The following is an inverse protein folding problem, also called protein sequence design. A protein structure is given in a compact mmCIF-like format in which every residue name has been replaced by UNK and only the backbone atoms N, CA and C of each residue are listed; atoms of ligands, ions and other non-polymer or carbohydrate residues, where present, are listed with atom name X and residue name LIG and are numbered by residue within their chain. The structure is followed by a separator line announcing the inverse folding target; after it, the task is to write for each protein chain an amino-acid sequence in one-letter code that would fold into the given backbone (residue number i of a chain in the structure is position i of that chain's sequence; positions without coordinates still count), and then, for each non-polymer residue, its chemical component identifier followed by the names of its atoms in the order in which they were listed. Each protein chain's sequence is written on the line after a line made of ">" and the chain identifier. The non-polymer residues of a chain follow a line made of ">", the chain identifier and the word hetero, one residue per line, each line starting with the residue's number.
data_IF_750518229103
#
_entry.id   IF_750518229103
#
_cell.length_a   1.000
_cell.length_b   1.000
_cell.length_c   1.000
_cell.angle_alpha   90.00
_cell.angle_beta   90.00
_cell.angle_gamma   90.00
#
_symmetry.space_group_name_H-M   'P 1'
#
loop_
_entity.id
_entity.type
_entity.pdbx_description
1 polymer ?
#
# COMPACT_ATOMS: atom_id res chain seq x y z
N UNK A 1 23.33 12.14 22.75
CA UNK A 1 22.13 12.98 22.82
C UNK A 1 21.81 12.89 21.36
N UNK A 2 20.33 12.45 21.34
CA UNK A 2 19.59 12.31 20.62
C UNK A 2 18.99 13.66 20.00
N UNK A 3 19.40 13.99 18.54
CA UNK A 3 19.06 15.33 18.04
C UNK A 3 17.38 14.83 18.23
N UNK A 4 16.47 16.09 18.60
CA UNK A 4 14.82 16.68 18.42
C UNK A 4 14.75 16.16 16.65
N UNK A 5 14.26 14.79 16.88
CA UNK A 5 13.69 14.74 15.61
C UNK A 5 12.52 15.26 15.20
N UNK A 6 12.55 15.71 14.19
CA UNK A 6 11.77 16.77 13.41
C UNK A 6 10.15 16.09 12.66
N UNK A 7 9.09 16.57 12.75
CA UNK A 7 8.41 15.76 11.98
C UNK A 7 8.31 16.03 10.79
N UNK A 8 8.33 16.52 10.48
CA UNK A 8 9.07 17.01 8.84
C UNK A 8 10.26 16.76 8.22
N UNK A 9 10.78 15.45 7.78
CA UNK A 9 11.90 15.12 7.39
C UNK A 9 11.68 16.13 6.00
N UNK A 10 13.23 15.69 5.33
CA UNK A 10 13.53 15.75 3.72
C UNK A 10 12.77 14.61 2.99
N UNK A 11 11.77 14.84 2.11
CA UNK A 11 11.69 14.10 1.48
C UNK A 11 12.19 13.19 0.43
N UNK A 12 11.88 12.14 -0.23
CA UNK A 12 12.24 11.25 -0.94
C UNK A 12 11.83 11.76 -2.63
N UNK A 13 12.61 12.08 -3.84
CA UNK A 13 11.98 12.75 -4.53
C UNK A 13 11.01 12.01 -5.28
N UNK A 14 10.02 12.99 -6.05
CA UNK A 14 8.49 11.85 -6.22
C UNK A 14 8.93 11.62 -7.61
N UNK A 15 8.17 10.48 -8.33
CA UNK A 15 8.16 10.02 -9.42
C UNK A 15 7.11 10.63 -10.26
N UNK A 16 7.48 11.86 -10.88
CA UNK A 16 6.25 12.56 -11.34
C UNK A 16 5.25 11.94 -12.50
N UNK A 17 5.81 11.20 -13.53
CA UNK A 17 4.98 10.09 -13.73
C UNK A 17 4.07 8.90 -12.97
N UNK A 18 3.85 8.95 -11.87
CA UNK A 18 3.31 7.87 -10.91
C UNK A 18 2.45 8.95 -10.31
N UNK A 19 2.90 10.19 -9.79
CA UNK A 19 2.38 11.02 -9.02
C UNK A 19 1.18 11.60 -10.29
N UNK A 20 1.42 11.96 -11.52
CA UNK A 20 0.37 12.59 -12.50
C UNK A 20 -0.60 11.48 -13.34
N UNK A 21 -0.42 9.79 -12.88
CA UNK A 21 -1.05 9.02 -13.39
C UNK A 21 -2.03 8.58 -12.51
N UNK A 22 -1.50 8.87 -10.70
CA UNK A 22 -2.40 8.57 -9.83
C UNK A 22 -3.65 9.87 -9.63
N UNK A 23 -2.83 11.15 -10.17
CA UNK A 23 -3.77 11.91 -10.14
C UNK A 23 -4.97 11.87 -10.88
N UNK A 24 -4.51 11.91 -12.33
CA UNK A 24 -5.71 12.07 -13.27
C UNK A 24 -6.67 10.34 -12.93
N UNK A 25 -6.58 9.71 -12.13
CA UNK A 25 -6.82 8.19 -11.90
C UNK A 25 -8.32 8.46 -10.61
N UNK A 26 -7.69 9.12 -9.43
CA UNK A 26 -8.25 9.74 -8.64
C UNK A 26 -9.22 11.06 -8.64
N UNK A 27 -8.88 11.68 -9.40
CA UNK A 27 -9.60 12.95 -10.24
C UNK A 27 -10.89 12.43 -10.62
N UNK A 28 -10.35 11.25 -11.75
CA UNK A 28 -11.93 11.04 -12.42
C UNK A 28 -13.14 10.26 -11.80
N UNK A 29 -12.21 9.46 -10.64
CA UNK A 29 -12.99 8.81 -10.11
C UNK A 29 -13.70 9.26 -8.50
N UNK A 30 -12.81 9.87 -8.08
CA UNK A 30 -13.21 10.42 -6.64
C UNK A 30 -13.80 12.17 -6.78
N UNK A 31 -13.27 13.19 -8.05
CA UNK A 31 -13.53 14.47 -7.69
C UNK A 31 -15.09 14.50 -7.95
N UNK A 32 -15.54 14.16 -9.15
CA UNK A 32 -17.12 14.11 -8.91
C UNK A 32 -17.91 14.21 -7.23
N UNK A 33 -17.27 13.09 -6.93
CA UNK A 33 -18.16 12.93 -5.69
C UNK A 33 -17.48 13.24 -4.05
N UNK A 34 -16.25 13.40 -3.96
CA UNK A 34 -15.56 14.09 -2.78
C UNK A 34 -14.31 14.57 -3.33
N UNK A 35 -14.13 16.19 -3.41
CA UNK A 35 -12.78 16.55 -3.88
C UNK A 35 -12.26 16.86 -2.77
N UNK A 36 -12.48 16.79 -1.32
CA UNK A 36 -11.97 16.72 -0.31
C UNK A 36 -11.14 15.37 -0.10
N UNK A 37 -11.77 14.37 -0.96
CA UNK A 37 -10.92 13.27 -0.47
C UNK A 37 -9.57 12.73 -1.76
N UNK A 38 -10.35 13.33 -2.86
CA UNK A 38 -8.58 13.73 -3.63
C UNK A 38 -7.64 14.60 -3.26
N UNK A 39 -7.80 15.86 -2.10
CA UNK A 39 -7.17 16.62 -1.87
C UNK A 39 -6.33 15.35 -0.78
N UNK A 40 -6.86 15.07 0.33
CA UNK A 40 -6.83 13.98 1.27
C UNK A 40 -5.57 12.96 0.59
N UNK A 41 -6.19 12.32 -0.55
CA UNK A 41 -5.63 11.37 -0.79
C UNK A 41 -3.89 11.71 -1.59
N UNK A 42 -4.26 13.24 -2.04
CA UNK A 42 -2.60 13.78 -2.79
C UNK A 42 -1.92 14.08 -1.53
N UNK A 43 -2.11 15.42 -0.75
CA UNK A 43 -1.68 15.70 0.31
C UNK A 43 -0.45 15.42 1.46
N UNK A 44 -1.48 14.75 2.20
CA UNK A 44 -0.94 14.34 3.18
C UNK A 44 -0.08 12.81 2.74
N UNK A 45 -1.15 12.58 2.07
CA UNK A 45 0.01 10.78 1.59
C UNK A 45 1.05 10.69 1.09
N UNK A 46 0.39 10.99 -1.05
CA UNK A 46 1.22 10.55 -1.89
C UNK A 46 2.32 11.88 -1.94
N UNK A 47 2.13 13.22 -1.55
CA UNK A 47 3.57 14.26 -1.47
C UNK A 47 4.03 14.66 -0.19
N UNK A 48 3.72 13.85 1.05
CA UNK A 48 4.46 13.57 2.01
C UNK A 48 4.72 11.92 2.85
N UNK A 49 3.43 11.35 3.13
CA UNK A 49 3.62 9.96 4.37
C UNK A 49 4.65 9.06 3.60
N UNK A 50 4.43 9.06 1.89
CA UNK A 50 5.52 7.64 1.10
C UNK A 50 6.42 8.70 0.50
N UNK A 51 6.62 9.40 0.70
CA UNK A 51 7.91 10.07 0.39
C UNK A 51 8.87 10.53 1.66
N UNK A 52 8.44 10.19 2.88
CA UNK A 52 8.82 10.26 3.97
C UNK A 52 10.41 9.15 3.80
N UNK A 53 11.49 8.96 4.44
CA UNK A 53 13.05 7.98 3.83
C UNK A 53 13.16 7.35 5.07
N UNK A 54 12.63 7.20 5.91
CA UNK A 54 12.94 6.63 7.00
C UNK A 54 11.97 5.22 7.04
N UNK A 55 11.31 4.99 6.09
CA UNK A 55 11.08 3.88 5.80
C UNK A 55 11.11 3.41 4.66
N UNK A 56 11.67 2.30 3.51
CA UNK A 56 11.79 2.18 2.35
C UNK A 56 10.40 1.89 1.70
N UNK A 57 10.23 2.11 0.49
CA UNK A 57 8.77 1.83 -0.14
C UNK A 57 8.14 0.57 -0.11
N UNK A 58 9.13 -0.32 -0.14
CA UNK A 58 8.70 -1.63 -0.16
C UNK A 58 8.50 -2.25 1.81
N UNK A 59 8.53 -1.48 2.66
CA UNK A 59 8.48 -2.15 3.67
C UNK A 59 6.85 -1.00 3.87
N UNK A 60 6.73 0.04 3.93
CA UNK A 60 6.43 1.11 4.11
C UNK A 60 4.59 -0.09 2.96
N UNK A 61 4.86 -0.54 2.34
CA UNK A 61 4.02 -0.83 1.19
C UNK A 61 3.61 -2.59 2.30
N UNK A 62 4.62 -3.13 2.78
CA UNK A 62 4.53 -4.28 3.45
C UNK A 62 3.09 -4.10 4.78
N UNK A 63 3.74 -2.79 5.54
CA UNK A 63 3.04 -2.59 6.77
C UNK A 63 1.20 -2.39 6.37
N UNK A 64 1.79 -1.44 5.17
CA UNK A 64 0.18 -1.26 4.48
C UNK A 64 -0.96 -2.02 4.17
N UNK A 65 -0.25 -3.12 3.82
CA UNK A 65 -0.78 -4.74 3.50
C UNK A 65 -0.98 -5.35 4.66
N UNK A 66 -0.40 -5.46 5.01
CA UNK A 66 -0.67 -5.77 7.12
C UNK A 66 -1.51 -5.56 7.57
N UNK A 67 -1.67 -4.11 7.94
CA UNK A 67 -2.91 -3.64 8.26
C UNK A 67 -4.06 -3.73 7.80
N UNK A 68 -3.96 -3.45 6.55
CA UNK A 68 -5.07 -3.75 5.78
C UNK A 68 -6.27 -5.48 6.14
N UNK A 69 -5.43 -6.26 5.91
CA UNK A 69 -5.48 -7.75 6.62
C UNK A 69 -6.15 -7.68 7.99
N UNK A 70 -5.13 -6.61 8.88
CA UNK A 70 -5.41 -6.86 10.42
C UNK A 70 -6.74 -6.10 10.51
N UNK A 71 -7.51 -5.18 9.56
CA UNK A 71 -8.65 -4.40 9.93
C UNK A 71 -9.66 -5.21 8.85
N UNK A 72 -9.47 -5.98 8.12
CA UNK A 72 -10.26 -6.82 7.56
C UNK A 72 -10.94 -6.10 6.19
N UNK A 73 -9.60 -5.32 5.92
CA UNK A 73 -10.09 -3.63 4.60
C UNK A 73 -9.94 -5.07 3.42
N UNK A 74 -10.30 -6.13 3.03
CA UNK A 74 -9.98 -6.56 2.06
C UNK A 74 -10.07 -6.49 0.89
N UNK A 75 -11.39 -5.42 0.11
CA UNK A 75 -11.39 -5.04 -0.92
C UNK A 75 -9.87 -3.78 -1.21
N UNK A 76 -9.36 -3.73 -0.74
CA UNK A 76 -8.13 -2.62 -0.58
C UNK A 76 -7.17 -3.45 -0.89
N UNK A 77 -7.01 -4.51 -0.25
CA UNK A 77 -5.27 -5.40 -0.22
C UNK A 77 -5.17 -5.80 -1.74
N UNK A 78 -5.53 -5.95 -2.98
CA UNK A 78 -5.35 -6.04 -4.30
C UNK A 78 -4.83 -5.36 -4.78
N UNK A 79 -5.16 -3.73 -4.62
CA UNK A 79 -4.51 -2.56 -5.03
C UNK A 79 -3.17 -2.60 -4.56
N UNK A 80 -2.92 -2.72 -2.84
CA UNK A 80 -1.59 -2.03 -1.65
C UNK A 80 -1.45 -3.55 -2.26
N UNK A 81 -1.62 -4.78 -2.23
CA UNK A 81 -0.20 -5.77 -2.83
C UNK A 81 0.31 -5.51 -3.51
N UNK A 82 -0.70 -5.50 -5.13
CA UNK A 82 0.11 -4.93 -6.39
C UNK A 82 1.67 -3.61 -6.40
N UNK A 83 1.29 -2.97 -5.59
CA UNK A 83 2.02 -1.84 -5.03
C UNK A 83 3.42 -2.40 -4.06
N UNK A 84 2.75 -3.18 -3.38
CA UNK A 84 4.13 -4.06 -2.35
C UNK A 84 4.73 -4.81 -3.30
N UNK A 85 4.43 -5.28 -4.58
CA UNK A 85 5.13 -5.86 -5.60
C UNK A 85 5.89 -5.32 -6.02
N UNK A 86 5.59 -4.19 -7.17
CA UNK A 86 6.22 -3.26 -7.22
C UNK A 86 7.29 -2.73 -6.47
N UNK A 87 7.17 -2.43 -5.40
CA UNK A 87 7.81 -1.84 -4.68
C UNK A 87 9.15 -3.10 -4.45
N UNK A 88 9.14 -4.33 -4.87
CA UNK A 88 9.71 -5.39 -4.51
C UNK A 88 9.86 -6.41 -3.51
N UNK A 89 8.53 -6.32 -2.99
CA UNK A 89 7.99 -7.36 -2.22
C UNK A 89 7.39 -8.58 -2.67
N UNK A 90 8.49 -9.94 -2.49
CA UNK A 90 8.51 -10.98 -3.45
C UNK A 90 7.20 -11.35 -2.80
N UNK A 91 6.89 -12.73 -3.88
CA UNK A 91 5.86 -13.66 -3.66
C UNK A 91 5.30 -14.56 -2.47
N UNK A 92 6.63 -14.89 -1.80
CA UNK A 92 6.89 -15.32 -0.53
C UNK A 92 6.60 -15.17 0.49
N UNK A 93 6.76 -13.85 0.67
CA UNK A 93 6.75 -12.34 1.65
C UNK A 93 5.12 -11.82 1.49
N UNK A 94 4.86 -12.24 0.52
CA UNK A 94 2.87 -12.03 0.45
C UNK A 94 2.27 -12.63 0.45
N UNK A 95 2.82 -14.06 0.55
CA UNK A 95 1.91 -15.59 1.50
C UNK A 95 2.19 -15.47 3.27
N UNK A 96 3.31 -15.08 3.53
CA UNK A 96 3.80 -15.30 4.80
C UNK A 96 3.00 -13.91 5.68
N UNK A 97 2.63 -12.91 5.16
CA UNK A 97 1.68 -11.79 5.51
C UNK A 97 0.76 -12.11 6.17
N UNK A 98 0.51 -13.29 5.41
CA UNK A 98 -1.37 -13.88 5.55
C UNK A 98 -1.29 -14.88 6.77
N UNK A 99 -0.05 -15.96 6.35
CA UNK A 99 0.40 -16.80 7.66
C UNK A 99 0.49 -15.97 8.90
N UNK A 100 1.22 -14.68 9.31
CA UNK A 100 1.59 -14.26 10.12
C UNK A 100 0.39 -13.47 10.66
N UNK A 101 -0.59 -12.81 9.62
CA UNK A 101 -1.86 -12.53 10.51
C UNK A 101 -2.90 -13.28 11.42
N UNK A 102 -2.94 -14.58 11.08
CA UNK A 102 -3.61 -15.88 11.78
C UNK A 102 -3.17 -15.56 13.67
N UNK A 103 -2.00 -15.07 13.92
CA UNK A 103 -1.50 -15.02 15.08
C UNK A 103 -2.03 -13.56 15.50
N UNK A 104 -1.98 -12.73 14.72
CA UNK A 104 -2.17 -10.97 15.00
C UNK A 104 -3.29 -10.69 15.15
N UNK A 105 -4.27 -11.07 14.07
CA UNK A 105 -5.26 -10.38 13.51
C UNK A 105 -6.09 -11.54 13.56
N UNK A 106 -6.34 -12.90 14.13
CA UNK A 106 -6.91 -14.01 14.22
C UNK A 106 -7.38 -15.04 12.70
N UNK A 107 -7.68 -16.22 12.76
CA UNK A 107 -8.33 -16.63 11.62
C UNK A 107 -9.06 -15.82 10.15
N UNK A 108 -10.54 -15.52 11.09
CA UNK A 108 -11.21 -14.97 10.07
C UNK A 108 -10.63 -13.47 9.53
N UNK A 109 -9.79 -13.27 9.36
CA UNK A 109 -9.02 -11.84 8.86
C UNK A 109 -7.84 -12.41 7.90
N UNK A 110 -7.14 -13.67 8.23
CA UNK A 110 -6.26 -14.07 7.06
C UNK A 110 -6.90 -15.47 6.30
N UNK A 111 -8.21 -16.37 6.45
CA UNK A 111 -8.84 -17.04 5.55
C UNK A 111 -9.90 -15.83 4.61
N UNK A 112 -9.74 -14.27 4.98
CA UNK A 112 -11.11 -13.52 4.23
C UNK A 112 -10.17 -13.02 2.96
N UNK A 113 -8.48 -12.57 3.75
CA UNK A 113 -7.28 -12.13 2.50
C UNK A 113 -6.98 -13.43 1.58
N UNK A 114 -6.41 -14.18 2.38
CA UNK A 114 -6.25 -15.00 1.38
C UNK A 114 -6.43 -15.68 -0.07
N UNK A 115 -7.84 -15.61 -0.52
CA UNK A 115 -8.47 -15.68 -1.99
C UNK A 115 -7.93 -14.23 -2.25
N UNK A 116 -7.92 -13.37 -1.68
CA UNK A 116 -7.60 -12.09 -2.53
C UNK A 116 -6.26 -11.85 -2.76
N UNK A 117 -5.39 -12.29 -2.01
CA UNK A 117 -3.70 -12.36 -2.23
C UNK A 117 -3.45 -13.11 -2.77
N UNK A 118 -4.11 -14.79 -3.14
CA UNK A 118 -4.10 -15.89 -4.17
C UNK A 118 -4.19 -15.17 -5.36
N UNK A 119 -5.79 -14.10 -5.76
CA UNK A 119 -6.11 -13.68 -7.19
C UNK A 119 -4.93 -13.10 -7.35
N UNK A 120 -4.27 -11.59 -6.99
CA UNK A 120 -2.90 -10.82 -7.59
C UNK A 120 -2.26 -11.52 -8.13
N UNK A 121 -1.42 -12.67 -7.07
CA UNK A 121 -0.65 -13.65 -7.17
C UNK A 121 -0.80 -14.51 -8.62
N UNK A 122 -1.68 -14.81 -9.16
CA UNK A 122 -2.05 -15.38 -10.18
C UNK A 122 -2.18 -15.32 -11.32
N UNK A 123 -2.61 -13.50 -10.82
CA UNK A 123 -2.68 -12.03 -12.19
C UNK A 123 -1.14 -12.20 -12.49
N UNK A 124 -0.12 -11.61 -11.64
CA UNK A 124 0.69 -11.60 -11.82
C UNK A 124 1.58 -12.82 -12.61
N UNK A 125 1.40 -13.55 -12.33
CA UNK A 125 2.64 -15.07 -13.02
C UNK A 125 1.53 -15.26 -14.31
N UNK A 126 0.65 -14.91 -14.51
CA UNK A 126 -0.01 -15.19 -16.00
C UNK A 126 0.71 -14.16 -16.85
N UNK A 127 0.96 -12.88 -16.25
CA UNK A 127 1.36 -11.78 -17.16
C UNK A 127 2.54 -11.74 -17.46
N UNK A 128 3.49 -12.74 -17.10
CA UNK A 128 4.97 -13.24 -16.91
C UNK A 128 5.16 -14.37 -17.92
N UNK A 129 3.85 -15.28 -18.70
CA UNK A 129 3.79 -16.58 -19.33
C UNK A 129 3.57 -15.71 -20.86
#
# INVERSE_FOLDING_TARGET
>A
MAGKRDASPDLLPLNQEAKNQRSETVEKNVGPISPGLVKFTADPLFLDLWQRPALKTRDRSLITVSALIASGLSAQIGYHLNRAMDNGLSVEEAGEIVTQAVFYAGWPNAFTSAPVVGEVLNNRSSSKR
#
